data_IF_584037158875
#
_entry.id   IF_584037158875
#
_cell.length_a   1.000
_cell.length_b   1.000
_cell.length_c   1.000
_cell.angle_alpha   90.00
_cell.angle_beta   90.00
_cell.angle_gamma   90.00
#
_symmetry.space_group_name_H-M   'P 1'
#
loop_
_entity.id
_entity.type
_entity.pdbx_description
1 polymer ?
#
# COMPACT_ATOMS: atom_id res chain seq x y z
N UNK A 1 9.10 -20.69 12.83
CA UNK A 1 8.78 -19.52 12.01
C UNK A 1 7.30 -19.40 12.42
N UNK A 2 7.42 -17.73 12.70
CA UNK A 2 6.28 -17.21 13.07
C UNK A 2 5.32 -16.41 11.65
N UNK A 3 4.91 -16.86 11.20
CA UNK A 3 3.74 -16.22 10.10
C UNK A 3 2.61 -15.93 10.60
N UNK A 4 2.24 -14.52 10.32
CA UNK A 4 0.91 -13.77 10.62
C UNK A 4 0.33 -13.46 9.04
N UNK A 5 -0.92 -14.08 9.21
CA UNK A 5 -1.44 -13.14 7.72
C UNK A 5 -2.60 -12.43 8.07
N UNK A 6 -2.25 -10.99 7.72
CA UNK A 6 -3.42 -10.30 7.63
C UNK A 6 -3.96 -9.54 6.27
N UNK A 7 -5.52 -9.97 6.79
CA UNK A 7 -6.85 -9.98 5.93
C UNK A 7 -6.94 -8.21 5.63
N UNK A 8 -6.70 -7.55 5.12
CA UNK A 8 -7.31 -6.45 5.31
C UNK A 8 -8.17 -6.32 3.65
N UNK A 9 -9.82 -5.35 4.14
CA UNK A 9 -10.82 -5.31 3.45
C UNK A 9 -11.16 -4.03 3.43
N UNK A 10 -11.22 -3.39 2.06
CA UNK A 10 -11.77 -2.28 2.09
C UNK A 10 -13.06 -2.43 2.52
N UNK A 11 -13.81 -0.93 2.67
CA UNK A 11 -15.34 -0.87 3.05
C UNK A 11 -16.10 -0.67 1.51
N UNK A 12 -17.03 -1.42 1.13
CA UNK A 12 -17.20 -1.67 0.12
C UNK A 12 -18.54 -0.37 -0.44
N UNK A 13 -18.66 0.41 0.72
CA UNK A 13 -19.51 1.96 0.47
C UNK A 13 -19.01 2.84 1.75
N UNK A 14 -18.75 3.79 1.50
CA UNK A 14 -18.58 4.88 2.62
C UNK A 14 -19.66 5.17 2.87
N UNK A 15 -20.06 5.47 4.33
CA UNK A 15 -21.38 5.82 4.89
C UNK A 15 -21.78 7.75 4.39
N UNK A 16 -21.13 8.26 4.12
CA UNK A 16 -20.95 9.99 3.89
C UNK A 16 -19.67 10.84 2.71
N UNK A 17 -19.64 11.47 2.38
CA UNK A 17 -19.16 12.38 1.96
C UNK A 17 -18.77 13.02 3.40
N UNK A 18 -16.94 13.23 3.57
CA UNK A 18 -16.09 13.52 4.09
C UNK A 18 -14.84 14.23 3.96
N UNK A 19 -14.59 15.22 4.41
CA UNK A 19 -12.94 15.72 4.53
C UNK A 19 -12.97 15.93 5.52
N UNK A 20 -10.83 14.94 5.96
CA UNK A 20 -10.64 15.06 6.93
C UNK A 20 -9.15 15.73 6.52
N UNK A 21 -8.61 16.49 8.13
CA UNK A 21 -7.19 16.90 7.61
C UNK A 21 -6.64 16.29 9.22
N UNK A 22 -5.60 15.90 8.99
CA UNK A 22 -4.65 15.44 10.32
C UNK A 22 -3.81 16.63 10.58
N UNK A 23 -3.94 16.88 11.79
CA UNK A 23 -2.63 17.61 12.19
C UNK A 23 -1.37 16.41 13.01
N UNK A 24 -0.15 16.61 12.67
CA UNK A 24 0.11 15.93 13.51
C UNK A 24 1.50 16.72 13.89
N UNK A 25 2.34 16.44 14.92
CA UNK A 25 3.92 17.12 15.27
C UNK A 25 5.04 17.15 14.38
N UNK A 26 4.52 16.49 13.29
CA UNK A 26 5.56 16.05 12.53
C UNK A 26 5.28 15.36 10.77
N UNK A 27 3.72 15.74 10.80
CA UNK A 27 3.27 16.12 9.60
C UNK A 27 1.98 16.23 9.32
N UNK A 28 1.26 16.00 8.30
CA UNK A 28 0.14 16.74 7.79
C UNK A 28 -0.40 15.13 6.99
N UNK A 29 -2.01 15.24 7.39
CA UNK A 29 -2.83 14.37 6.04
C UNK A 29 -3.72 15.19 6.36
N UNK A 30 -4.19 14.59 4.51
CA UNK A 30 -5.48 14.99 3.96
C UNK A 30 -6.52 13.69 3.58
N UNK A 31 -7.92 13.68 3.78
CA UNK A 31 -8.64 12.95 3.44
C UNK A 31 -9.50 13.57 2.83
N UNK A 32 -9.95 12.98 1.90
CA UNK A 32 -11.51 13.25 0.85
C UNK A 32 -11.75 11.95 0.41
N UNK A 33 -13.75 12.13 1.26
CA UNK A 33 -14.27 11.14 0.25
C UNK A 33 -15.67 11.63 -0.13
N UNK A 34 -15.89 11.33 -1.50
CA UNK A 34 -16.93 11.58 -2.46
C UNK A 34 -17.95 10.64 -2.62
N UNK A 35 -19.30 10.25 -2.16
CA UNK A 35 -20.34 9.22 -3.05
C UNK A 35 -20.76 10.50 -3.77
N UNK A 36 -21.38 9.13 -4.93
CA UNK A 36 -22.54 9.49 -6.45
C UNK A 36 -23.60 8.17 -5.49
N UNK A 37 -25.16 8.38 -6.74
CA UNK A 37 -25.69 7.51 -6.00
C UNK A 37 -25.10 5.52 -6.44
N UNK A 38 -23.90 5.67 -7.34
CA UNK A 38 -23.89 4.44 -7.82
C UNK A 38 -22.17 4.01 -7.80
N UNK A 39 -21.38 5.39 -7.58
CA UNK A 39 -20.00 5.15 -7.11
C UNK A 39 -19.75 6.21 -5.85
N UNK A 40 -18.26 5.89 -5.44
CA UNK A 40 -17.91 6.56 -4.18
C UNK A 40 -15.96 6.75 -5.37
N UNK A 41 -15.71 7.84 -4.39
CA UNK A 41 -13.93 7.73 -4.71
C UNK A 41 -13.76 8.49 -3.06
N UNK A 42 -12.82 7.47 -2.92
CA UNK A 42 -11.96 8.15 -1.45
C UNK A 42 -10.45 8.28 -1.69
N UNK A 43 -9.47 9.45 -1.62
CA UNK A 43 -7.83 9.73 -1.58
C UNK A 43 -7.72 10.18 0.37
N UNK A 44 -6.97 9.85 0.15
CA UNK A 44 -5.99 10.09 1.37
C UNK A 44 -4.72 10.25 1.09
N UNK A 45 -4.01 11.35 1.79
CA UNK A 45 -2.73 11.72 1.64
C UNK A 45 -1.89 11.98 2.71
N UNK A 46 -0.63 11.73 2.79
CA UNK A 46 -0.08 12.34 4.34
C UNK A 46 1.46 12.65 3.80
N UNK A 47 2.17 13.65 4.48
CA UNK A 47 3.42 14.14 4.36
C UNK A 47 3.88 14.42 6.05
N UNK A 48 5.08 13.30 6.36
CA UNK A 48 5.79 13.37 7.48
C UNK A 48 7.33 13.92 7.19
N UNK A 49 7.62 14.76 7.84
CA UNK A 49 8.75 15.60 8.37
C UNK A 49 9.48 15.66 9.60
N UNK A 50 10.30 15.08 9.81
CA UNK A 50 10.69 14.65 11.01
C UNK A 50 11.97 16.34 11.27
N UNK A 51 12.38 17.10 10.69
CA UNK A 51 13.05 18.08 10.86
C UNK A 51 12.64 18.73 12.08
N UNK A 52 11.10 19.44 12.36
CA UNK A 52 11.01 20.01 13.51
C UNK A 52 11.15 19.30 15.11
N UNK A 53 10.94 17.78 14.80
CA UNK A 53 11.53 16.89 15.84
C UNK A 53 12.82 17.25 16.50
N UNK A 54 13.60 16.93 15.04
CA UNK A 54 15.04 16.66 15.80
C UNK A 54 15.58 18.32 16.08
N UNK A 55 14.54 19.56 15.44
CA UNK A 55 15.59 21.03 15.50
C UNK A 55 14.94 21.06 17.55
N UNK A 56 14.44 19.92 18.53
CA UNK A 56 13.92 20.50 19.32
C UNK A 56 14.49 19.44 20.49
N UNK A 57 14.67 18.46 19.80
CA UNK A 57 15.08 16.76 20.96
C UNK A 57 16.11 16.73 20.27
N UNK A 58 17.17 16.41 21.06
CA UNK A 58 18.26 16.25 20.55
C UNK A 58 18.64 14.92 19.92
N UNK A 59 19.17 14.57 19.60
CA UNK A 59 19.29 12.72 18.94
C UNK A 59 20.89 12.87 18.92
N UNK A 60 21.13 11.20 19.23
CA UNK A 60 22.56 10.74 19.25
C UNK A 60 22.64 9.99 17.67
N UNK A 61 22.41 10.92 17.24
CA UNK A 61 22.63 10.43 15.53
C UNK A 61 22.60 11.87 14.70
N UNK A 62 23.01 11.94 13.92
CA UNK A 62 23.68 13.22 12.95
C UNK A 62 22.76 13.39 11.91
N UNK A 63 22.23 13.81 11.45
CA UNK A 63 21.09 13.64 10.13
C UNK A 63 21.70 14.56 9.46
N UNK A 64 22.35 13.94 7.75
CA UNK A 64 22.45 14.75 6.82
C UNK A 64 20.93 15.20 6.41
N UNK A 65 20.02 14.12 6.31
CA UNK A 65 18.46 14.27 5.73
C UNK A 65 18.03 13.97 6.81
N UNK A 66 16.98 14.80 7.32
CA UNK A 66 15.82 13.98 8.40
C UNK A 66 14.97 12.99 7.52
N UNK A 67 14.30 12.29 8.06
CA UNK A 67 13.38 11.03 7.57
C UNK A 67 12.06 12.31 6.83
N UNK A 68 11.87 11.55 5.73
CA UNK A 68 10.39 12.40 5.68
C UNK A 68 9.96 11.44 4.43
N UNK A 69 8.67 11.41 4.66
CA UNK A 69 7.96 10.68 3.45
C UNK A 69 6.36 11.30 2.86
N UNK A 70 6.51 10.95 1.83
CA UNK A 70 5.01 11.00 1.47
C UNK A 70 4.39 9.88 0.56
N UNK A 71 3.14 9.96 1.32
CA UNK A 71 2.12 8.67 0.92
C UNK A 71 0.66 8.81 0.60
N UNK A 72 -0.19 8.03 -0.01
CA UNK A 72 -1.08 8.13 -0.31
C UNK A 72 -2.10 6.91 -0.97
N UNK A 73 -3.60 7.03 -0.84
CA UNK A 73 -3.88 5.85 -1.44
C UNK A 73 -5.22 6.61 -2.37
N UNK A 74 -5.99 5.60 -3.17
CA UNK A 74 -7.46 6.36 -3.69
C UNK A 74 -8.28 4.86 -3.62
N UNK A 75 -9.31 5.07 -3.46
CA UNK A 75 -10.36 4.00 -3.63
C UNK A 75 -11.28 4.16 -4.39
N UNK A 76 -11.55 4.02 -5.54
CA UNK A 76 -12.95 4.18 -6.26
C UNK A 76 -13.98 2.71 -6.21
N UNK A 77 -14.83 3.00 -6.44
CA UNK A 77 -16.14 2.29 -5.91
C UNK A 77 -17.13 2.67 -7.08
N UNK A 78 -17.53 1.13 -7.62
CA UNK A 78 -18.98 1.09 -8.47
C UNK A 78 -19.71 -0.01 -8.37
N UNK A 79 -20.91 0.63 -8.20
CA UNK A 79 -21.75 -0.72 -7.96
C UNK A 79 -22.66 -0.54 -9.17
N UNK A 80 -22.51 -2.10 -9.65
CA UNK A 80 -23.38 -2.47 -10.57
C UNK A 80 -24.67 -2.98 -9.82
N UNK A 81 -25.89 -3.60 -11.25
CA UNK A 81 -26.66 -4.61 -10.26
C UNK A 81 -26.68 -5.02 -9.60
N UNK A 82 -25.91 -5.78 -10.32
CA UNK A 82 -24.90 -7.31 -9.67
C UNK A 82 -23.69 -7.33 -9.21
N UNK A 83 -23.15 -6.28 -8.56
CA UNK A 83 -21.46 -6.62 -7.89
C UNK A 83 -21.28 -5.51 -7.76
N UNK A 84 -20.05 -5.49 -7.35
CA UNK A 84 -19.13 -4.42 -6.92
C UNK A 84 -17.60 -4.58 -7.46
N UNK A 85 -17.63 -2.91 -8.59
CA UNK A 85 -16.09 -3.30 -8.55
C UNK A 85 -15.27 -2.03 -7.66
N UNK A 86 -14.13 -2.16 -7.35
CA UNK A 86 -12.99 -1.95 -6.78
C UNK A 86 -11.74 -1.73 -7.08
N UNK A 87 -11.25 -0.41 -7.44
CA UNK A 87 -9.98 0.13 -8.13
C UNK A 87 -9.42 1.26 -6.91
N UNK A 88 -8.02 0.34 -6.09
CA UNK A 88 -7.39 0.96 -5.48
C UNK A 88 -6.27 0.90 -5.56
N UNK A 89 -5.43 2.21 -5.28
CA UNK A 89 -4.10 3.09 -5.87
C UNK A 89 -3.52 2.83 -4.57
N UNK A 90 -2.17 2.86 -4.27
CA UNK A 90 -1.30 3.27 -3.10
C UNK A 90 0.29 3.85 -3.79
N UNK A 91 0.58 4.19 -3.09
CA UNK A 91 2.34 5.38 -3.21
C UNK A 91 2.87 5.61 -2.01
N UNK A 92 3.58 5.15 -1.64
CA UNK A 92 4.98 5.51 -0.57
C UNK A 92 5.99 5.94 -1.05
N UNK A 93 6.73 6.86 -0.79
CA UNK A 93 7.97 8.09 -1.09
C UNK A 93 8.70 8.05 -0.03
N UNK A 94 9.59 7.05 0.57
CA UNK A 94 10.43 7.80 2.22
C UNK A 94 11.79 7.88 1.95
N UNK A 95 12.45 8.73 2.59
CA UNK A 95 14.33 9.08 2.23
C UNK A 95 14.20 9.22 3.98
N UNK A 96 15.57 9.04 3.94
CA UNK A 96 16.61 9.78 5.40
C UNK A 96 18.23 9.47 4.62
N UNK A 97 18.99 10.68 5.45
CA UNK A 97 20.40 9.90 5.53
C UNK A 97 21.01 10.27 7.07
N UNK A 98 21.25 10.00 7.43
CA UNK A 98 22.37 9.56 8.52
C UNK A 98 23.09 9.22 8.70
N UNK A 99 24.30 9.49 9.83
CA UNK A 99 25.35 9.18 10.58
C UNK A 99 25.16 8.80 12.02
N UNK A 100 25.52 7.48 12.29
CA UNK A 100 25.39 6.90 13.32
C UNK A 100 26.70 5.52 14.03
N UNK A 101 26.88 6.09 14.65
CA UNK A 101 27.98 5.07 15.83
C UNK A 101 27.39 3.69 15.81
N UNK A 102 28.42 3.17 15.46
CA UNK A 102 28.45 1.59 15.37
C UNK A 102 29.54 1.26 16.34
N UNK A 103 28.80 0.09 17.30
CA UNK A 103 30.14 -0.40 18.29
C UNK A 103 31.18 -1.40 17.62
N UNK A 104 30.81 -1.65 16.62
CA UNK A 104 32.10 -2.40 15.50
C UNK A 104 33.02 -1.91 14.70
N UNK A 105 32.69 -0.36 14.72
CA UNK A 105 33.91 0.61 13.80
C UNK A 105 33.85 1.80 14.78
N UNK A 106 34.77 2.62 14.57
CA UNK A 106 35.62 3.87 15.11
C UNK A 106 34.68 4.99 14.95
N UNK A 107 34.61 4.51 13.26
CA UNK A 107 33.86 5.74 12.57
C UNK A 107 32.72 5.54 12.63
N UNK A 108 31.70 6.68 12.48
CA UNK A 108 30.38 6.72 11.88
C UNK A 108 29.74 6.58 10.81
N UNK A 109 28.97 5.26 10.68
CA UNK A 109 28.70 4.55 9.92
C UNK A 109 27.47 5.74 9.15
N UNK A 110 27.16 5.78 7.73
CA UNK A 110 26.49 6.72 6.80
C UNK A 110 25.45 5.07 6.53
N UNK A 111 23.73 5.96 6.50
CA UNK A 111 23.05 4.89 6.01
C UNK A 111 21.98 6.35 5.44
N UNK A 112 22.37 5.91 4.16
CA UNK A 112 21.37 7.09 3.12
C UNK A 112 20.10 5.57 2.32
N UNK A 113 19.02 6.19 2.86
CA UNK A 113 17.65 5.38 2.32
C UNK A 113 16.97 5.84 1.50
N UNK A 114 16.60 5.15 0.26
CA UNK A 114 15.46 5.81 -0.77
C UNK A 114 14.44 4.81 -0.99
N UNK A 115 13.40 4.84 -0.93
CA UNK A 115 12.26 3.97 -0.78
C UNK A 115 11.28 4.18 -1.60
N UNK A 116 10.78 3.78 -3.01
CA UNK A 116 9.46 4.33 -3.60
C UNK A 116 8.72 2.91 -4.00
N UNK A 117 7.66 2.85 -3.25
CA UNK A 117 6.43 1.66 -3.64
C UNK A 117 5.53 2.39 -4.08
N UNK A 118 4.47 1.89 -5.18
CA UNK A 118 3.23 1.72 -5.61
C UNK A 118 2.82 0.54 -5.69
N UNK A 119 1.64 0.39 -5.39
CA UNK A 119 0.47 -0.90 -5.63
C UNK A 119 -0.88 -0.13 -6.50
N UNK A 120 -1.30 -1.28 -7.27
CA UNK A 120 -2.81 -1.04 -8.20
C UNK A 120 -3.10 -1.91 -7.68
N UNK A 121 -4.55 -2.60 -7.44
CA UNK A 121 -5.52 -3.33 -7.53
C UNK A 121 -6.82 -2.92 -8.38
N UNK A 122 -7.28 -3.48 -9.19
CA UNK A 122 -8.79 -4.01 -9.36
C UNK A 122 -9.49 -4.86 -9.14
N UNK A 123 -11.02 -5.45 -8.81
CA UNK A 123 -11.23 -6.11 -8.28
C UNK A 123 -13.20 -6.25 -8.80
N UNK A 124 -13.71 -7.18 -8.79
CA UNK A 124 -14.92 -7.45 -9.52
C UNK A 124 -15.61 -8.69 -8.52
N UNK A 125 -16.88 -8.09 -8.03
CA UNK A 125 -17.15 -9.15 -6.93
C UNK A 125 -18.73 -9.06 -7.22
N UNK A 126 -19.48 -10.33 -7.97
CA UNK A 126 -20.67 -9.86 -8.24
C UNK A 126 -21.16 -11.42 -8.51
N UNK A 127 -22.75 -10.80 -8.66
CA UNK A 127 -23.16 -12.19 -8.81
C UNK A 127 -23.77 -12.55 -10.61
N UNK A 128 -23.67 -13.44 -11.39
CA UNK A 128 -24.73 -13.74 -12.29
C UNK A 128 -25.60 -14.76 -12.61
N UNK A 129 -26.67 -14.83 -13.49
CA UNK A 129 -27.48 -15.84 -13.81
C UNK A 129 -27.79 -16.70 -12.68
N UNK A 130 -28.38 -17.61 -12.42
CA UNK A 130 -28.97 -18.06 -11.28
C UNK A 130 -28.10 -18.53 -10.30
N UNK A 131 -27.64 -18.44 -9.24
CA UNK A 131 -26.89 -18.96 -8.04
C UNK A 131 -25.33 -19.03 -8.15
N UNK A 132 -24.83 -18.32 -9.34
CA UNK A 132 -23.16 -18.06 -9.99
C UNK A 132 -23.00 -16.67 -8.98
N UNK A 133 -21.85 -16.89 -8.14
CA UNK A 133 -20.92 -15.57 -8.03
C UNK A 133 -19.36 -15.66 -8.59
N UNK A 134 -19.10 -14.56 -9.33
CA UNK A 134 -17.68 -14.49 -9.62
C UNK A 134 -17.01 -13.57 -8.91
N UNK A 135 -15.70 -13.79 -8.44
CA UNK A 135 -14.61 -13.09 -7.72
C UNK A 135 -13.37 -12.71 -8.54
N UNK A 136 -13.05 -11.79 -9.29
CA UNK A 136 -11.97 -11.88 -9.99
C UNK A 136 -11.16 -10.40 -9.26
N UNK A 137 -9.98 -10.35 -9.54
CA UNK A 137 -9.30 -9.33 -9.46
C UNK A 137 -7.52 -9.49 -10.08
N UNK A 138 -7.12 -8.37 -9.86
CA UNK A 138 -5.74 -8.50 -11.05
C UNK A 138 -4.90 -6.95 -10.24
N UNK A 139 -3.49 -7.53 -9.97
CA UNK A 139 -2.92 -6.81 -8.92
C UNK A 139 -1.57 -6.61 -9.57
N UNK A 140 -1.13 -5.30 -9.09
CA UNK A 140 0.57 -4.71 -9.68
C UNK A 140 1.19 -4.30 -8.53
N UNK A 141 2.53 -4.34 -8.53
CA UNK A 141 2.82 -3.97 -7.12
C UNK A 141 4.29 -3.74 -7.45
N UNK A 142 5.29 -2.11 -7.54
CA UNK A 142 6.47 -1.97 -7.74
C UNK A 142 6.96 -1.67 -6.58
N UNK A 143 8.13 -2.32 -6.29
CA UNK A 143 9.18 -1.48 -5.12
C UNK A 143 10.53 -1.24 -5.75
N UNK A 144 10.60 -0.05 -4.79
CA UNK A 144 12.26 0.39 -5.20
C UNK A 144 13.23 0.63 -4.14
N UNK A 145 14.22 0.06 -3.85
CA UNK A 145 14.71 0.63 -2.47
C UNK A 145 16.27 0.37 -2.65
N UNK A 146 16.31 1.64 -2.39
CA UNK A 146 18.01 2.18 -2.56
C UNK A 146 18.11 2.48 -1.36
N UNK A 147 19.70 1.61 -1.14
CA UNK A 147 20.22 1.95 0.84
C UNK A 147 21.79 1.96 0.43
N UNK A 148 22.55 3.00 0.89
CA UNK A 148 24.06 3.24 0.78
C UNK A 148 23.85 3.36 2.26
N UNK A 149 25.33 2.11 2.42
CA UNK A 149 25.49 1.62 4.05
C UNK A 149 27.14 1.78 3.79
N UNK A 150 27.62 2.87 3.97
CA UNK A 150 29.34 3.19 4.55
C UNK A 150 29.69 3.35 2.60
N UNK A 151 30.50 2.46 2.41
CA UNK A 151 30.67 2.48 0.77
C UNK A 151 30.03 1.19 -0.27
N UNK A 152 28.97 0.71 0.47
CA UNK A 152 28.20 -0.15 -0.44
C UNK A 152 26.65 0.26 -0.54
N UNK A 153 26.26 0.38 -1.69
CA UNK A 153 25.42 0.94 -2.58
C UNK A 153 24.40 -0.70 -3.19
N UNK A 154 23.26 -0.38 -2.30
CA UNK A 154 22.37 -1.92 -2.54
C UNK A 154 21.10 -1.17 -3.67
N UNK A 155 20.77 -1.79 -4.70
CA UNK A 155 19.89 -0.86 -5.28
C UNK A 155 18.76 -2.20 -5.77
N UNK A 156 17.34 -2.54 -4.95
CA UNK A 156 16.72 -3.60 -5.33
C UNK A 156 15.44 -3.21 -6.11
N UNK A 157 15.07 -3.74 -6.94
CA UNK A 157 13.94 -3.40 -7.39
C UNK A 157 12.61 -5.01 -7.61
N UNK A 158 11.62 -4.93 -7.33
CA UNK A 158 10.87 -5.82 -7.11
C UNK A 158 9.48 -5.27 -7.99
N UNK A 159 9.09 -6.23 -9.04
CA UNK A 159 7.42 -6.07 -10.08
C UNK A 159 6.92 -7.44 -9.23
N UNK A 160 5.89 -7.28 -9.06
CA UNK A 160 4.96 -8.11 -9.05
C UNK A 160 3.51 -8.22 -9.31
N UNK A 161 2.94 -8.95 -10.17
CA UNK A 161 1.77 -8.80 -10.78
C UNK A 161 0.36 -10.49 -10.24
N UNK A 162 -0.07 -10.15 -9.82
CA UNK A 162 -1.36 -10.77 -9.86
C UNK A 162 -2.90 -11.25 -10.54
N UNK A 163 -2.81 -12.25 -11.15
CA UNK A 163 -4.57 -12.54 -11.49
C UNK A 163 -5.09 -13.66 -10.78
N UNK A 164 -6.11 -13.21 -10.33
CA UNK A 164 -7.16 -14.48 -9.60
C UNK A 164 -8.51 -14.09 -9.92
N UNK A 165 -8.95 -15.16 -10.43
CA UNK A 165 -10.25 -15.63 -10.59
C UNK A 165 -10.91 -16.53 -9.49
N UNK A 166 -12.28 -16.68 -9.12
CA UNK A 166 -13.04 -17.77 -8.38
C UNK A 166 -14.60 -17.63 -8.93
N UNK A 167 -14.80 -18.72 -8.71
CA UNK A 167 -16.54 -19.10 -9.26
C UNK A 167 -16.51 -19.38 -8.52
N UNK A 168 -17.86 -19.32 -7.38
CA UNK A 168 -18.92 -19.93 -7.41
C UNK A 168 -20.49 -20.56 -7.47
N UNK A 169 -20.93 -21.60 -7.63
CA UNK A 169 -22.00 -22.23 -7.63
C UNK A 169 -22.73 -22.47 -6.51
N UNK A 170 -23.56 -21.92 -6.21
CA UNK A 170 -24.68 -22.66 -5.45
C UNK A 170 -26.05 -23.21 -5.76
N UNK A 171 -25.93 -25.13 -5.21
CA UNK A 171 -27.07 -25.88 -5.83
C UNK A 171 -27.95 -25.76 -5.17
N UNK A 172 -28.08 -25.84 -3.76
CA UNK A 172 -28.38 -26.10 -2.96
C UNK A 172 -28.37 -25.68 -1.37
N UNK A 173 -28.52 -25.52 -0.34
CA UNK A 173 -28.28 -25.08 1.20
C UNK A 173 -27.47 -25.67 1.52
N UNK A 174 -27.26 -27.27 1.20
CA UNK A 174 -26.34 -28.22 0.91
C UNK A 174 -25.29 -28.34 -0.13
N UNK A 175 -25.81 -27.75 -1.00
CA UNK A 175 -24.20 -27.83 -1.85
C UNK A 175 -23.89 -27.10 -2.34
N UNK A 176 -22.57 -26.63 -2.43
CA UNK A 176 -21.58 -25.12 -3.28
C UNK A 176 -20.86 -25.71 -3.71
N UNK A 177 -20.44 -25.22 -4.60
CA UNK A 177 -18.90 -25.87 -5.54
C UNK A 177 -18.45 -24.71 -5.91
N UNK A 178 -17.15 -24.10 -5.46
CA UNK A 178 -16.06 -23.30 -6.01
C UNK A 178 -14.72 -23.88 -6.55
N UNK A 179 -14.56 -22.99 -7.72
CA UNK A 179 -13.03 -23.29 -8.29
C UNK A 179 -12.83 -21.73 -8.90
N UNK A 180 -11.14 -21.96 -9.04
CA UNK A 180 -10.43 -20.87 -9.14
C UNK A 180 -9.15 -20.86 -9.58
N UNK A 181 -8.33 -20.04 -9.78
CA UNK A 181 -7.22 -20.25 -10.13
C UNK A 181 -6.42 -18.81 -10.08
N UNK A 182 -4.99 -18.69 -9.61
CA UNK A 182 -4.80 -17.70 -9.22
C UNK A 182 -3.21 -17.73 -10.14
N UNK A 183 -2.53 -16.89 -10.63
CA UNK A 183 -1.39 -16.30 -11.83
C UNK A 183 -0.50 -15.65 -10.54
N UNK A 184 0.65 -15.68 -10.31
CA UNK A 184 1.26 -14.58 -9.85
C UNK A 184 2.79 -14.99 -10.69
N UNK A 185 3.25 -13.64 -10.71
CA UNK A 185 4.75 -13.24 -11.76
C UNK A 185 5.41 -11.97 -10.41
N UNK A 186 6.39 -12.76 -10.19
CA UNK A 186 7.47 -11.35 -9.32
C UNK A 186 9.00 -11.34 -10.11
N UNK A 187 9.49 -10.02 -10.35
CA UNK A 187 10.75 -9.60 -10.72
C UNK A 187 11.50 -9.25 -9.92
N UNK A 188 12.41 -10.02 -9.43
CA UNK A 188 13.63 -9.16 -8.60
C UNK A 188 14.53 -9.49 -9.15
N UNK A 189 15.20 -7.91 -9.00
CA UNK A 189 16.60 -7.30 -9.44
C UNK A 189 17.08 -6.70 -8.28
N UNK A 190 18.66 -7.45 -7.55
CA UNK A 190 19.54 -6.44 -6.93
C UNK A 190 20.53 -6.06 -7.47
N UNK A 191 21.23 -5.11 -7.29
CA UNK A 191 22.12 -4.84 -7.81
C UNK A 191 23.44 -4.05 -6.71
#
# INVERSE_FOLDING_TARGET
>A
ALSSVLLLNTQDEPDQNKTEIALMTVGLGVGNTQKWKKSSLSVNTYYMNLAPYQAIIPQNVDWNSPYQSLSGETVYRYHFASGIFKLYAAFDSSRFDLNQKNINFEEKIRTDLNNNNFYLNASYNGAFGTGWRVTSGISYGYNNNKVKYNSNDVDSNENAAQLKLKLRKHFSNYFNLSFGADYFITKFNEN
#
